data_IF_687896615331
#
_entry.id   IF_687896615331
#
_cell.length_a   1.000
_cell.length_b   1.000
_cell.length_c   1.000
_cell.angle_alpha   90.00
_cell.angle_beta   90.00
_cell.angle_gamma   90.00
#
_symmetry.space_group_name_H-M   'P 1'
#
loop_
_entity.id
_entity.type
_entity.pdbx_description
1 polymer ?
#
# COMPACT_ATOMS: atom_id res chain seq x y z
N UNK A 1 -4.68 -17.19 -3.62
CA UNK A 1 -4.70 -17.86 -2.20
C UNK A 1 -3.64 -16.61 -1.66
N UNK A 2 -3.40 -16.47 -0.56
CA UNK A 2 -2.38 -15.80 0.14
C UNK A 2 -1.04 -16.53 0.14
N UNK A 3 -0.02 -16.43 -0.06
CA UNK A 3 1.35 -17.06 -0.23
C UNK A 3 1.85 -17.23 1.23
N UNK A 4 1.02 -17.81 1.88
CA UNK A 4 1.65 -17.17 3.64
C UNK A 4 2.64 -18.43 3.87
N UNK A 5 2.51 -19.51 2.85
CA UNK A 5 3.63 -20.98 3.62
C UNK A 5 5.23 -20.27 2.64
N UNK A 6 5.32 -18.95 2.39
CA UNK A 6 6.52 -18.19 1.38
C UNK A 6 7.47 -17.57 2.96
N UNK A 7 6.92 -17.09 3.86
CA UNK A 7 7.36 -16.66 4.43
C UNK A 7 8.82 -17.35 5.18
N UNK A 8 8.79 -18.93 5.17
CA UNK A 8 9.79 -19.76 5.52
C UNK A 8 10.49 -19.86 4.45
N UNK A 9 10.53 -19.43 3.08
CA UNK A 9 11.48 -19.56 2.19
C UNK A 9 12.56 -18.59 2.35
N UNK A 10 14.02 -19.23 2.48
CA UNK A 10 15.34 -18.47 2.65
C UNK A 10 15.72 -17.47 1.32
N UNK A 11 15.12 -17.54 0.12
CA UNK A 11 15.51 -17.35 -0.70
C UNK A 11 13.41 -16.53 -1.81
N UNK A 12 13.35 -15.38 -2.18
CA UNK A 12 14.24 -14.15 -2.14
C UNK A 12 14.78 -13.20 -1.62
N UNK A 13 14.27 -12.97 0.03
CA UNK A 13 14.23 -12.05 1.10
C UNK A 13 15.18 -11.83 1.48
N UNK A 14 15.39 -10.60 1.55
CA UNK A 14 17.18 -10.12 2.27
C UNK A 14 17.21 -10.55 3.60
N UNK A 15 18.25 -10.91 4.38
CA UNK A 15 18.78 -10.85 5.42
C UNK A 15 18.23 -9.81 6.50
N UNK A 16 17.83 -9.87 7.75
CA UNK A 16 17.31 -8.84 8.38
C UNK A 16 15.75 -8.34 8.18
N UNK A 17 15.26 -8.37 7.26
CA UNK A 17 13.89 -8.33 7.50
C UNK A 17 12.83 -9.44 8.12
N UNK A 18 12.22 -8.77 8.46
CA UNK A 18 10.86 -9.39 9.44
C UNK A 18 9.86 -10.10 8.61
N UNK A 19 9.45 -11.42 8.38
CA UNK A 19 8.74 -11.61 7.79
C UNK A 19 7.50 -11.98 8.40
N UNK A 20 6.03 -11.71 8.24
CA UNK A 20 4.75 -12.17 8.78
C UNK A 20 3.92 -12.59 7.68
N UNK A 21 2.98 -13.75 8.07
CA UNK A 21 2.02 -13.76 7.44
C UNK A 21 0.66 -12.85 7.34
N UNK A 22 0.46 -12.81 6.22
CA UNK A 22 -0.86 -11.46 6.42
C UNK A 22 -1.84 -12.25 7.01
N UNK A 23 -2.27 -13.74 6.69
CA UNK A 23 -3.46 -14.49 7.71
C UNK A 23 -4.32 -14.49 6.39
N UNK A 24 -5.84 -14.99 6.68
CA UNK A 24 -7.28 -14.91 6.08
C UNK A 24 -7.74 -13.96 6.00
N UNK A 25 -8.80 -13.71 5.01
CA UNK A 25 -9.28 -12.67 5.08
C UNK A 25 -9.13 -12.17 3.42
N UNK A 26 -9.78 -11.07 3.11
CA UNK A 26 -9.84 -9.97 2.30
C UNK A 26 -8.66 -8.80 2.47
N UNK A 27 -8.07 -7.73 0.86
CA UNK A 27 -6.93 -7.20 1.56
C UNK A 27 -6.88 -6.42 2.49
N UNK A 28 -7.99 -5.37 2.84
CA UNK A 28 -8.55 -4.87 3.95
C UNK A 28 -8.37 -5.86 5.18
N UNK A 29 -8.74 -7.00 5.24
CA UNK A 29 -8.64 -7.90 6.76
C UNK A 29 -6.93 -7.57 6.85
N UNK A 30 -6.25 -8.02 5.60
CA UNK A 30 -4.83 -8.54 5.88
C UNK A 30 -4.01 -7.14 6.25
N UNK A 31 -3.84 -6.22 5.54
CA UNK A 31 -3.72 -5.01 6.07
C UNK A 31 -4.13 -4.07 7.46
N UNK A 32 -5.37 -4.77 8.13
CA UNK A 32 -5.79 -3.60 8.91
C UNK A 32 -4.83 -4.92 10.24
N UNK A 33 -4.99 -6.13 10.13
CA UNK A 33 -3.97 -6.60 10.92
C UNK A 33 -2.45 -5.99 10.93
N UNK A 34 -1.63 -6.05 10.17
CA UNK A 34 -0.52 -5.79 9.96
C UNK A 34 -0.79 -3.75 10.91
N UNK A 35 -1.43 -3.06 10.26
CA UNK A 35 -1.75 -2.00 11.18
C UNK A 35 -1.98 -1.93 12.31
N UNK A 36 -2.68 -2.74 13.07
CA UNK A 36 -2.97 -3.39 14.53
C UNK A 36 -1.87 -3.72 15.06
N UNK A 37 -0.93 -4.97 14.64
CA UNK A 37 -0.15 -4.77 14.93
C UNK A 37 1.35 -4.85 15.24
N UNK A 38 1.51 -3.10 14.71
CA UNK A 38 2.72 -2.46 15.02
C UNK A 38 2.96 -2.00 15.49
N UNK A 39 3.94 -1.55 16.71
CA UNK A 39 4.02 -0.47 17.39
C UNK A 39 3.73 0.56 17.30
N UNK A 40 3.31 1.70 18.14
CA UNK A 40 2.47 2.93 18.12
C UNK A 40 3.16 3.70 17.03
N UNK A 41 2.90 4.74 16.33
CA UNK A 41 3.14 5.77 15.07
C UNK A 41 2.54 5.23 14.09
N UNK A 42 3.60 6.15 13.07
CA UNK A 42 3.22 6.08 11.51
C UNK A 42 3.97 4.64 10.67
N UNK A 43 2.64 4.61 9.96
CA UNK A 43 2.91 2.64 9.23
C UNK A 43 2.50 3.46 8.17
N UNK A 44 3.53 2.78 6.84
CA UNK A 44 3.32 3.38 5.77
C UNK A 44 3.36 1.57 4.76
N UNK A 45 2.52 1.04 4.34
CA UNK A 45 2.07 -0.07 3.61
C UNK A 45 2.15 0.16 2.10
N UNK A 46 3.01 -0.90 1.13
CA UNK A 46 3.50 -0.46 -0.02
C UNK A 46 2.83 -1.62 -1.04
N UNK A 47 2.23 -1.62 -2.27
CA UNK A 47 2.11 -2.59 -3.27
C UNK A 47 3.57 -3.73 -3.59
N UNK A 48 3.65 -4.49 -3.77
CA UNK A 48 4.72 -4.86 -4.48
C UNK A 48 4.94 -5.19 -5.97
N UNK A 49 3.85 -4.61 -6.56
CA UNK A 49 3.69 -4.59 -7.96
C UNK A 49 3.59 -3.15 -8.69
N UNK A 50 4.64 -2.83 -7.99
CA UNK A 50 4.61 -1.00 -8.66
C UNK A 50 6.19 -0.83 -8.85
N UNK A 51 6.71 -1.22 -10.03
CA UNK A 51 8.07 -1.28 -10.15
C UNK A 51 9.04 0.28 -10.57
N UNK A 52 7.97 1.13 -10.33
CA UNK A 52 8.54 2.67 -10.35
C UNK A 52 8.81 3.47 -9.34
N UNK A 53 8.48 2.39 -8.22
CA UNK A 53 8.84 3.17 -7.39
C UNK A 53 9.90 3.89 -6.31
N UNK A 54 9.93 4.88 -6.57
CA UNK A 54 11.63 5.09 -5.37
C UNK A 54 11.56 5.47 -4.26
N UNK A 55 13.13 5.66 -3.30
CA UNK A 55 13.16 6.00 -2.26
C UNK A 55 12.47 7.36 -1.53
N UNK A 56 12.77 8.16 -2.73
CA UNK A 56 11.95 9.46 -1.90
C UNK A 56 10.29 9.47 -2.09
N UNK A 57 9.90 9.00 -2.70
CA UNK A 57 8.06 8.13 -2.67
C UNK A 57 7.95 8.05 -1.54
N UNK A 58 8.37 7.24 -0.73
CA UNK A 58 8.80 6.91 0.77
C UNK A 58 8.99 7.64 1.66
N UNK A 59 9.87 8.71 1.19
CA UNK A 59 10.53 9.97 2.47
C UNK A 59 9.10 10.89 2.42
N UNK A 60 8.19 11.07 1.36
CA UNK A 60 7.10 11.92 0.88
C UNK A 60 6.51 11.50 1.87
N UNK A 61 5.50 10.09 1.87
CA UNK A 61 4.28 9.35 2.49
C UNK A 61 4.76 9.62 4.37
N UNK A 62 5.89 9.57 4.47
CA UNK A 62 6.29 9.91 6.07
C UNK A 62 6.40 11.21 6.43
N UNK A 63 6.60 12.50 5.29
CA UNK A 63 6.92 13.75 5.36
C UNK A 63 5.35 13.91 5.58
N UNK A 64 4.61 13.77 4.46
CA UNK A 64 3.16 13.81 4.94
C UNK A 64 2.01 13.52 5.84
N UNK A 65 2.61 12.17 6.36
CA UNK A 65 2.33 11.41 7.78
C UNK A 65 2.53 12.39 8.27
N UNK A 66 3.36 13.26 9.13
CA UNK A 66 3.67 14.50 9.71
C UNK A 66 2.52 15.44 9.69
N UNK A 67 1.86 15.46 8.67
CA UNK A 67 0.97 16.71 8.75
C UNK A 67 -1.05 16.28 8.57
N UNK A 68 -0.73 15.05 8.37
CA UNK A 68 -2.10 14.33 7.67
C UNK A 68 -2.26 12.68 8.54
N UNK A 69 -3.51 12.20 8.51
CA UNK A 69 -3.77 11.33 9.31
C UNK A 69 -3.72 10.24 8.32
N UNK A 70 -3.76 10.41 7.18
CA UNK A 70 -3.91 9.27 5.98
C UNK A 70 -3.00 10.02 4.53
N UNK A 71 -2.27 8.96 4.37
CA UNK A 71 -1.30 9.50 2.74
C UNK A 71 -1.91 7.77 1.63
N UNK A 72 -2.38 8.40 0.69
CA UNK A 72 -2.31 7.39 -0.36
C UNK A 72 -1.73 7.47 -1.89
N UNK A 73 -0.82 6.48 -2.19
CA UNK A 73 -0.22 6.62 -3.32
C UNK A 73 -1.14 6.20 -4.27
N UNK A 74 -2.48 6.92 -5.39
CA UNK A 74 -3.32 6.23 -6.24
C UNK A 74 -2.01 5.66 -7.57
N UNK A 75 -3.18 4.99 -7.49
CA UNK A 75 -2.92 3.85 -9.06
C UNK A 75 -3.27 4.30 -10.44
N UNK A 76 -3.33 4.17 -11.17
CA UNK A 76 -3.66 4.43 -12.29
C UNK A 76 -4.85 3.81 -12.56
N UNK A 77 -5.34 2.85 -11.97
CA UNK A 77 -6.70 1.76 -12.17
C UNK A 77 -7.97 2.43 -11.26
N UNK A 78 -7.81 3.54 -10.45
CA UNK A 78 -8.26 3.68 -8.89
C UNK A 78 -8.32 3.20 -8.32
N UNK A 79 -7.89 2.54 -7.80
CA UNK A 79 -6.97 1.81 -6.59
C UNK A 79 -5.54 2.83 -5.69
N UNK A 80 -4.81 2.33 -5.14
CA UNK A 80 -3.65 2.89 -4.98
C UNK A 80 -2.38 1.98 -4.33
N UNK A 81 -1.06 2.38 -4.75
CA UNK A 81 -0.07 1.04 -4.60
C UNK A 81 0.83 1.89 -3.47
N UNK A 82 0.10 2.73 -2.31
CA UNK A 82 0.46 2.98 -1.16
C UNK A 82 -0.51 3.54 -0.08
N UNK A 83 -0.65 3.06 1.20
CA UNK A 83 -1.38 3.75 2.14
C UNK A 83 -0.53 3.54 3.22
N UNK A 84 -0.38 5.17 3.87
CA UNK A 84 -0.12 5.67 4.87
C UNK A 84 -0.89 5.95 6.04
N UNK A 85 -0.78 5.42 7.31
CA UNK A 85 -1.73 5.82 8.23
C UNK A 85 -1.31 6.41 9.60
N UNK A 86 -1.20 7.58 10.46
CA UNK A 86 -1.24 7.70 12.12
C UNK A 86 -1.95 7.14 12.78
N UNK A 87 -1.36 6.36 13.02
CA UNK A 87 -2.22 5.37 14.65
C UNK A 87 -2.58 5.76 15.87
N UNK A 88 -1.94 6.80 15.73
CA UNK A 88 -2.44 8.13 17.20
C UNK A 88 -3.16 9.27 17.26
N UNK A 89 -4.47 9.29 17.95
CA UNK A 89 -5.31 8.70 18.98
C UNK A 89 -5.60 7.34 18.54
N UNK A 90 -6.25 7.13 17.43
CA UNK A 90 -7.02 5.85 16.82
C UNK A 90 -6.62 5.63 15.54
N UNK A 91 -6.71 4.37 15.00
CA UNK A 91 -6.72 4.04 13.87
C UNK A 91 -7.91 3.71 13.41
N UNK A 92 -8.74 4.31 12.62
CA UNK A 92 -10.52 4.06 12.06
C UNK A 92 -9.96 2.79 11.40
N UNK A 93 -10.83 1.68 10.98
CA UNK A 93 -10.84 0.70 10.52
C UNK A 93 -11.17 1.32 8.96
N UNK A 94 -10.21 2.14 8.24
CA UNK A 94 -10.15 2.74 6.85
C UNK A 94 -10.04 1.30 5.93
N UNK A 95 -10.33 0.40 6.34
CA UNK A 95 -10.24 -0.80 5.15
C UNK A 95 -11.46 -1.25 4.99
N UNK A 96 -12.60 -0.75 5.95
CA UNK A 96 -13.83 -1.82 5.88
C UNK A 96 -14.89 -1.46 5.17
N UNK A 97 -15.38 -2.57 4.29
CA UNK A 97 -16.61 -2.34 3.12
C UNK A 97 -15.89 -2.10 2.10
N UNK A 98 -14.38 -1.77 1.52
CA UNK A 98 -13.80 -1.49 0.44
C UNK A 98 -14.13 -2.41 -0.35
N UNK A 99 -14.40 -1.83 -1.82
CA UNK A 99 -14.10 -2.39 -3.24
C UNK A 99 -13.27 -2.66 -3.49
N UNK A 100 -12.31 -3.51 -2.96
CA UNK A 100 -11.02 -4.02 -3.34
C UNK A 100 -10.90 -4.73 -4.91
N UNK A 101 -10.31 -4.35 -5.59
CA UNK A 101 -9.42 -4.87 -6.94
C UNK A 101 -10.41 -3.92 -8.13
N UNK A 102 -10.74 -2.38 -7.45
CA UNK A 102 -11.96 -2.31 -8.25
C UNK A 102 -11.09 -0.87 -8.34
N UNK A 103 -11.66 0.17 -9.27
CA UNK A 103 -11.59 1.92 -9.20
C UNK A 103 -12.23 2.65 -7.79
N UNK A 104 -13.03 2.12 -7.52
CA UNK A 104 -13.41 2.63 -5.85
C UNK A 104 -12.50 2.62 -4.77
N UNK A 105 -11.73 1.51 -4.62
CA UNK A 105 -10.93 0.91 -3.57
C UNK A 105 -10.27 2.65 -3.12
N UNK A 106 -9.65 3.22 -3.61
CA UNK A 106 -9.11 4.75 -2.71
C UNK A 106 -10.32 5.33 -2.27
N UNK A 107 -11.47 5.58 -3.24
CA UNK A 107 -12.37 6.65 -2.77
C UNK A 107 -13.52 5.56 -1.53
N UNK A 108 -13.49 4.69 -1.84
CA UNK A 108 -14.28 3.67 -0.31
C UNK A 108 -13.29 4.03 0.73
N UNK A 109 -11.68 3.66 0.68
CA UNK A 109 -10.83 3.93 1.64
C UNK A 109 -10.83 5.71 2.64
N UNK A 110 -11.08 6.57 1.60
CA UNK A 110 -10.77 7.82 1.78
C UNK A 110 -12.57 8.11 2.44
N UNK A 111 -13.32 7.78 2.27
CA UNK A 111 -14.43 7.65 2.40
C UNK A 111 -15.10 7.23 4.09
N UNK A 112 -13.92 6.15 4.70
CA UNK A 112 -13.93 5.91 5.85
C UNK A 112 -13.20 6.58 6.60
N UNK A 113 -12.64 7.90 6.31
CA UNK A 113 -11.74 8.50 7.29
C UNK A 113 -12.96 9.30 8.48
N UNK A 114 -12.38 9.48 9.81
CA UNK A 114 -13.56 10.00 10.53
C UNK A 114 -13.82 11.52 10.38
N UNK A 115 -14.40 11.31 10.39
CA UNK A 115 -15.04 13.52 10.29
C UNK A 115 -14.00 14.21 11.39
N UNK A 116 -12.83 14.88 10.51
CA UNK A 116 -12.09 15.80 11.08
C UNK A 116 -10.88 15.52 10.68
N UNK A 117 -10.73 13.94 9.95
CA UNK A 117 -9.72 13.17 9.99
C UNK A 117 -9.07 13.85 8.21
N UNK A 118 -7.42 14.11 7.54
CA UNK A 118 -6.91 14.71 6.80
C UNK A 118 -6.70 13.64 6.18
N UNK A 119 -6.35 13.90 4.86
CA UNK A 119 -5.05 13.19 4.11
C UNK A 119 -4.42 13.65 2.92
N UNK A 120 -3.47 13.22 2.32
CA UNK A 120 -2.89 13.71 1.45
C UNK A 120 -2.74 12.34 0.21
N UNK A 121 -2.53 13.05 -0.77
CA UNK A 121 -2.57 12.21 -2.45
C UNK A 121 -1.07 12.26 -2.58
N UNK A 122 -0.21 11.19 -2.89
CA UNK A 122 1.04 11.29 -3.41
C UNK A 122 1.24 11.46 -4.96
N UNK A 123 2.27 11.61 -5.68
CA UNK A 123 2.49 11.29 -6.85
C UNK A 123 1.74 9.49 -7.40
N UNK A 124 0.92 9.94 -7.97
CA UNK A 124 0.19 8.61 -9.30
C UNK A 124 1.54 7.51 -9.81
N UNK A 125 1.28 6.19 -9.20
CA UNK A 125 2.46 5.63 -10.31
C UNK A 125 1.51 4.22 -11.07
N UNK A 126 2.27 3.65 -11.64
CA UNK A 126 1.63 2.67 -12.68
C UNK A 126 2.10 1.61 -11.92
N UNK A 127 0.65 0.85 -11.62
CA UNK A 127 1.44 -1.08 -11.07
C UNK A 127 1.08 -1.87 -11.82
N UNK A 128 2.05 -3.08 -11.89
CA UNK A 128 2.26 -3.64 -13.28
C UNK A 128 1.17 -5.05 -12.76
N UNK A 129 0.35 -5.23 -13.55
CA UNK A 129 -0.81 -6.33 -13.04
C UNK A 129 -0.75 -6.93 -13.96
N UNK A 130 -0.44 -8.40 -14.21
CA UNK A 130 -0.96 -9.63 -15.16
C UNK A 130 0.55 -9.17 -16.91
N UNK A 131 0.28 -10.37 -17.39
CA UNK A 131 1.38 -10.29 -18.76
C UNK A 131 0.85 -9.10 -19.72
N UNK A 132 -0.02 -8.39 -19.75
CA UNK A 132 0.37 -7.04 -20.37
C UNK A 132 0.76 -6.21 -20.19
N UNK A 133 0.29 -5.75 -19.15
CA UNK A 133 1.18 -4.82 -18.04
C UNK A 133 2.57 -4.69 -17.91
N UNK A 134 3.19 -6.10 -17.73
CA UNK A 134 4.49 -6.20 -17.64
C UNK A 134 5.19 -6.10 -19.35
N UNK A 135 4.39 -6.15 -20.31
CA UNK A 135 4.70 -6.21 -21.55
C UNK A 135 4.83 -4.95 -21.28
N UNK A 136 4.46 -4.11 -21.20
CA UNK A 136 4.25 -2.75 -21.58
C UNK A 136 5.61 -1.89 -20.60
N UNK A 137 5.75 -2.29 -19.99
CA UNK A 137 6.50 -1.85 -19.00
C UNK A 137 8.03 -2.19 -19.24
N UNK A 138 8.06 -3.22 -19.94
CA UNK A 138 9.64 -4.02 -20.30
C UNK A 138 9.74 -3.26 -21.69
N UNK A 139 9.06 -3.20 -22.54
CA UNK A 139 9.28 -2.17 -23.58
C UNK A 139 9.70 -0.96 -22.98
N UNK A 140 8.66 -0.21 -22.21
CA UNK A 140 9.33 1.31 -21.85
C UNK A 140 10.80 1.73 -21.08
N UNK A 141 11.07 0.36 -20.40
CA UNK A 141 12.30 0.24 -19.75
C UNK A 141 13.41 -0.12 -20.82
N UNK A 142 13.29 -0.73 -21.63
CA UNK A 142 14.19 -0.86 -22.76
C UNK A 142 14.73 0.36 -23.72
N UNK A 143 13.88 1.15 -23.96
CA UNK A 143 13.70 2.47 -24.67
C UNK A 143 14.15 3.47 -24.07
N UNK A 144 14.49 3.36 -22.60
CA UNK A 144 15.28 4.36 -21.91
C UNK A 144 16.62 4.51 -22.03
N UNK A 145 17.63 5.65 -22.59
CA UNK A 145 18.52 5.60 -22.88
C UNK A 145 19.74 5.11 -21.50
#
# INVERSE_FOLDING_TARGET
>A
TTPDPDIHLRRPWPTGWWRVNQGEGDLGARMGRLARALPPGLVVIVGADVPAIRPHHIATAFKALGRHDAVFGPAADGGYWLVGLRRRPRLADVFADVRWSTEHALADTVANLSPGQTHALLETLEDVDGGEAYAKWKKRRRGRP
#
